data_IF_374119784245
#
_entry.id   IF_374119784245
#
_cell.length_a   1.000
_cell.length_b   1.000
_cell.length_c   1.000
_cell.angle_alpha   90.00
_cell.angle_beta   90.00
_cell.angle_gamma   90.00
#
_symmetry.space_group_name_H-M   'P 1'
#
loop_
_entity.id
_entity.type
_entity.pdbx_description
1 polymer ?
#
# COMPACT_ATOMS: atom_id res chain seq x y z
N UNK A 1 -19.93 -1.35 11.49
CA UNK A 1 -18.89 -2.07 10.48
C UNK A 1 -17.57 -1.92 11.17
N UNK A 2 -16.71 -2.64 11.11
CA UNK A 2 -15.04 -2.29 11.66
C UNK A 2 -14.40 -2.09 10.41
N UNK A 3 -13.74 -1.38 9.77
CA UNK A 3 -12.82 -1.43 8.55
C UNK A 3 -11.61 -2.37 8.83
N UNK A 4 -11.90 -3.03 7.26
CA UNK A 4 -10.50 -4.06 6.93
C UNK A 4 -9.26 -3.52 7.30
N UNK A 5 -8.51 -4.08 8.28
CA UNK A 5 -6.96 -3.78 8.69
C UNK A 5 -6.03 -3.89 7.29
N UNK A 6 -6.33 -4.12 6.29
CA UNK A 6 -6.03 -4.07 4.84
C UNK A 6 -6.32 -2.73 4.17
N UNK A 7 -7.64 -2.58 4.39
CA UNK A 7 -8.05 -1.29 3.72
C UNK A 7 -7.36 -0.14 4.58
N UNK A 8 -7.13 0.00 5.82
CA UNK A 8 -6.19 0.83 6.62
C UNK A 8 -4.92 1.46 6.13
N UNK A 9 -4.17 -0.08 6.00
CA UNK A 9 -3.11 -0.03 5.72
C UNK A 9 -2.64 0.30 3.99
N UNK A 10 -3.74 0.10 3.52
CA UNK A 10 -3.65 0.63 1.91
C UNK A 10 -3.90 1.94 1.46
N UNK A 11 -4.99 2.28 2.46
CA UNK A 11 -5.37 3.65 2.29
C UNK A 11 -4.34 5.03 2.60
N UNK A 12 -3.63 4.06 4.09
CA UNK A 12 -2.51 4.94 4.71
C UNK A 12 -1.38 4.80 4.11
N UNK A 13 -0.93 3.93 2.82
CA UNK A 13 0.41 3.63 1.86
C UNK A 13 -0.20 4.64 0.48
N UNK A 14 -1.24 5.17 0.55
CA UNK A 14 -2.03 5.79 -0.73
C UNK A 14 -1.95 6.79 -0.04
N UNK A 15 -2.31 7.65 0.92
CA UNK A 15 -2.19 8.81 1.67
C UNK A 15 -0.85 9.32 1.86
N UNK A 16 -0.10 8.21 2.13
CA UNK A 16 1.27 8.81 2.74
C UNK A 16 2.50 9.22 1.49
N UNK A 17 1.88 7.97 0.17
CA UNK A 17 2.64 8.14 -1.43
C UNK A 17 2.73 9.60 -2.15
N UNK A 18 0.78 9.77 -2.03
CA UNK A 18 0.63 11.23 -2.46
C UNK A 18 0.57 12.36 -1.93
N UNK A 19 0.85 12.11 -0.14
CA UNK A 19 1.60 13.55 0.45
C UNK A 19 3.15 13.66 0.07
N UNK A 20 3.62 12.61 0.16
CA UNK A 20 5.49 12.49 -0.38
C UNK A 20 5.75 12.96 -1.62
N UNK A 21 4.90 12.96 -2.37
CA UNK A 21 5.32 13.30 -4.02
C UNK A 21 4.76 14.57 -4.26
N UNK A 22 3.54 15.27 -3.05
CA UNK A 22 3.96 16.62 -3.08
C UNK A 22 4.71 17.12 -2.67
N UNK A 23 4.77 16.99 -1.44
CA UNK A 23 6.30 17.57 -0.31
C UNK A 23 7.51 17.63 -0.77
N UNK A 24 7.85 16.47 -1.72
CA UNK A 24 9.06 16.58 -2.46
C UNK A 24 9.78 17.23 -2.78
N UNK A 25 8.27 18.25 -3.30
CA UNK A 25 8.50 19.41 -4.24
C UNK A 25 8.21 20.71 -3.90
N UNK A 26 7.20 20.54 -2.63
CA UNK A 26 6.76 22.11 -1.65
C UNK A 26 7.94 22.32 -0.76
N UNK A 27 8.54 21.40 -0.31
CA UNK A 27 9.94 21.64 0.81
C UNK A 27 10.69 21.75 0.05
N UNK A 28 11.53 22.65 0.64
CA UNK A 28 13.58 22.49 0.58
C UNK A 28 13.93 20.80 0.67
N UNK A 29 15.13 21.05 -0.28
CA UNK A 29 15.63 19.49 0.25
C UNK A 29 15.45 18.76 1.71
N UNK A 30 16.40 19.26 2.57
CA UNK A 30 16.93 19.21 3.67
C UNK A 30 15.08 18.56 4.54
N UNK A 31 14.34 19.49 4.72
CA UNK A 31 12.87 19.07 5.17
C UNK A 31 12.38 18.01 4.43
N UNK A 32 12.40 17.85 3.15
CA UNK A 32 11.82 17.07 2.25
C UNK A 32 12.42 15.52 2.27
N UNK A 33 13.89 15.48 2.60
CA UNK A 33 14.35 14.70 2.46
C UNK A 33 14.26 13.39 4.37
N UNK A 34 13.92 14.40 5.36
CA UNK A 34 13.62 14.02 6.66
C UNK A 34 12.28 12.84 6.67
N UNK A 35 11.39 13.85 5.67
CA UNK A 35 10.10 13.29 5.62
C UNK A 35 10.09 12.29 5.13
N UNK A 36 10.67 12.48 3.52
CA UNK A 36 10.79 10.79 3.19
C UNK A 36 11.11 10.00 4.35
N UNK A 37 12.46 9.92 4.76
CA UNK A 37 12.97 9.12 6.19
C UNK A 37 11.92 8.58 6.41
N UNK A 38 11.28 9.50 7.48
CA UNK A 38 10.18 9.09 8.31
C UNK A 38 8.98 8.22 7.74
N UNK A 39 8.45 9.04 6.74
CA UNK A 39 7.69 8.12 5.98
C UNK A 39 7.67 6.73 5.85
N UNK A 40 9.17 6.88 5.10
CA UNK A 40 9.76 5.30 4.42
C UNK A 40 9.78 4.53 5.69
N UNK A 41 10.17 4.92 6.55
CA UNK A 41 10.11 3.94 7.98
C UNK A 41 8.53 3.57 8.70
N UNK A 42 7.70 4.26 8.24
CA UNK A 42 6.42 4.01 8.81
C UNK A 42 6.02 2.97 7.40
N UNK A 43 6.43 3.27 6.12
CA UNK A 43 5.75 2.58 4.91
C UNK A 43 6.51 0.74 5.39
N UNK A 44 7.58 0.48 5.75
CA UNK A 44 8.38 -0.66 6.00
C UNK A 44 7.85 -1.08 7.62
N UNK A 45 7.55 -0.55 8.21
CA UNK A 45 6.80 -0.50 9.83
C UNK A 45 4.99 -1.50 9.61
N UNK A 46 4.35 -0.67 8.47
CA UNK A 46 3.22 -0.76 8.20
C UNK A 46 3.35 -2.14 7.04
N UNK A 47 4.10 -2.21 5.51
CA UNK A 47 4.14 -3.43 5.02
C UNK A 47 4.49 -4.46 6.36
N UNK A 48 5.33 -4.50 7.17
CA UNK A 48 5.91 -5.65 7.50
C UNK A 48 5.09 -6.16 8.61
N UNK A 49 3.78 -5.29 9.46
CA UNK A 49 2.80 -5.50 9.77
C UNK A 49 1.82 -6.20 8.96
N UNK A 50 1.33 -6.19 8.08
CA UNK A 50 0.66 -6.34 7.23
C UNK A 50 0.77 -7.54 6.95
N UNK A 51 2.31 -8.27 6.48
CA UNK A 51 2.86 -9.73 6.24
C UNK A 51 2.68 -10.39 7.39
N UNK A 52 3.37 -10.09 8.89
CA UNK A 52 2.64 -10.73 9.95
C UNK A 52 1.06 -10.92 10.23
N UNK A 53 0.90 -10.13 9.73
CA UNK A 53 -1.11 -9.94 10.19
C UNK A 53 -1.88 -11.00 8.96
N UNK A 54 -1.72 -10.99 7.42
CA UNK A 54 -2.57 -11.47 6.54
C UNK A 54 -2.06 -12.76 6.57
N UNK A 55 -3.02 -13.55 6.47
CA UNK A 55 -3.50 -15.10 6.41
C UNK A 55 -3.11 -15.54 4.71
N UNK A 56 -3.75 -14.39 3.67
CA UNK A 56 -3.94 -14.84 2.33
C UNK A 56 -2.54 -14.57 1.81
N UNK A 57 -2.32 -15.44 1.02
CA UNK A 57 -1.00 -14.85 -0.32
C UNK A 57 -0.77 -13.85 -1.09
N UNK A 58 -2.25 -13.33 -0.93
CA UNK A 58 -2.18 -12.30 -1.78
C UNK A 58 -2.05 -10.94 -1.14
N UNK A 59 -2.36 -10.71 0.07
CA UNK A 59 -2.20 -9.79 0.86
C UNK A 59 -0.84 -9.65 1.54
N UNK A 60 -0.42 -10.79 1.88
CA UNK A 60 1.13 -11.38 2.18
C UNK A 60 2.02 -10.75 1.05
N UNK A 61 2.04 -10.64 0.07
CA UNK A 61 2.96 -10.70 -1.61
C UNK A 61 2.56 -8.97 -1.76
N UNK A 62 1.69 -8.17 -1.52
CA UNK A 62 1.85 -7.10 -1.39
C UNK A 62 2.24 -5.76 -0.12
N UNK A 63 1.89 -6.62 1.01
CA UNK A 63 2.41 -5.98 2.13
C UNK A 63 3.97 -6.27 1.87
N UNK A 64 4.35 -7.37 1.96
CA UNK A 64 5.65 -7.57 1.46
C UNK A 64 6.46 -6.98 0.83
N UNK A 65 5.95 -6.47 -0.62
CA UNK A 65 6.10 -5.79 -1.56
C UNK A 65 6.15 -4.01 -1.45
N UNK A 66 5.24 -4.10 -0.39
CA UNK A 66 4.84 -2.41 -0.02
C UNK A 66 6.49 -2.43 1.20
N UNK A 67 6.64 -2.58 2.08
CA UNK A 67 7.69 -2.99 2.68
C UNK A 67 9.53 -2.53 2.29
N UNK A 68 9.07 -3.86 1.21
CA UNK A 68 10.79 -3.82 0.15
C UNK A 68 10.77 -2.42 -0.67
N UNK A 69 9.60 -1.73 -1.01
CA UNK A 69 9.60 -0.25 -1.41
C UNK A 69 10.24 0.49 -0.30
N UNK A 70 9.50 0.67 0.18
CA UNK A 70 9.80 1.09 2.50
C UNK A 70 11.46 1.10 2.20
N UNK A 71 11.75 0.21 2.76
CA UNK A 71 13.46 -0.29 2.99
C UNK A 71 14.23 0.16 1.46
N UNK A 72 14.21 0.36 0.07
CA UNK A 72 14.69 0.52 -1.12
C UNK A 72 14.88 1.93 -0.58
N UNK A 73 13.85 2.83 -0.32
CA UNK A 73 13.66 4.22 -0.45
C UNK A 73 14.01 4.78 0.47
N UNK A 74 13.91 4.37 1.97
CA UNK A 74 15.19 4.42 2.85
C UNK A 74 16.47 4.69 2.85
N UNK A 75 17.24 3.10 2.04
CA UNK A 75 17.97 3.25 1.62
C UNK A 75 18.75 4.23 0.50
N UNK A 76 17.70 4.58 -0.05
CA UNK A 76 17.85 6.03 -1.13
C UNK A 76 18.11 7.34 -0.51
N UNK A 77 17.58 7.26 0.87
CA UNK A 77 17.41 9.03 1.56
C UNK A 77 19.16 9.07 2.01
N UNK A 78 19.28 7.47 2.48
CA UNK A 78 20.73 7.71 2.90
C UNK A 78 22.23 7.60 2.11
N UNK A 79 21.83 6.96 1.00
CA UNK A 79 22.67 7.32 0.04
C UNK A 79 22.90 8.16 -0.94
N UNK A 80 22.31 8.33 -1.83
CA UNK A 80 21.58 9.36 -2.82
C UNK A 80 21.70 10.87 -2.22
N UNK A 81 21.61 12.04 -2.96
CA UNK A 81 21.87 13.54 -2.82
C UNK A 81 21.46 14.10 -4.00
N UNK A 82 21.02 15.90 -3.75
CA UNK A 82 21.10 16.20 -5.11
C UNK A 82 19.20 16.05 -6.12
N UNK A 83 19.31 16.05 -7.02
CA UNK A 83 18.09 16.28 -7.72
C UNK A 83 17.68 13.88 -8.45
N UNK A 84 18.61 13.63 -7.61
CA UNK A 84 18.67 12.44 -8.13
C UNK A 84 18.06 11.48 -6.81
N UNK A 85 18.17 11.97 -5.41
CA UNK A 85 17.77 12.34 -4.47
C UNK A 85 15.98 12.17 -4.77
N UNK A 86 15.95 13.05 -4.89
CA UNK A 86 14.37 14.12 -5.04
C UNK A 86 13.71 12.48 -6.11
N UNK A 87 13.84 12.46 -7.12
CA UNK A 87 13.71 11.68 -8.31
C UNK A 87 13.69 10.38 -7.43
N UNK A 88 14.35 9.48 -6.46
CA UNK A 88 14.03 8.58 -6.07
C UNK A 88 13.03 8.50 -5.32
N UNK A 89 12.98 9.65 -4.47
CA UNK A 89 11.66 9.95 -3.47
C UNK A 89 10.15 9.86 -4.20
N UNK A 90 10.51 10.67 -4.93
CA UNK A 90 9.05 10.44 -5.61
C UNK A 90 8.89 9.17 -6.64
N UNK A 91 9.96 8.69 -6.69
CA UNK A 91 9.38 7.00 -7.63
C UNK A 91 9.23 5.88 -6.36
N UNK A 92 9.48 6.32 -5.29
CA UNK A 92 9.42 5.19 -4.12
C UNK A 92 8.02 5.95 -3.38
N UNK A 93 7.73 6.66 -3.59
CA UNK A 93 6.34 7.39 -3.08
C UNK A 93 4.91 6.98 -3.77
N UNK A 94 5.26 6.78 -4.91
CA UNK A 94 4.16 6.90 -6.44
C UNK A 94 4.21 4.89 -6.24
N UNK A 95 5.71 4.47 -6.13
CA UNK A 95 5.10 3.51 -5.75
C UNK A 95 4.29 2.59 -5.23
N UNK A 96 4.67 3.14 -3.59
CA UNK A 96 3.42 3.39 -2.70
C UNK A 96 2.23 3.35 -3.00
N UNK A 97 1.71 4.50 -3.70
CA UNK A 97 0.53 4.91 -4.47
C UNK A 97 -0.10 3.69 -5.09
N UNK A 98 0.75 3.01 -5.82
CA UNK A 98 0.36 2.01 -7.32
C UNK A 98 -0.15 0.72 -5.87
N UNK A 99 0.85 0.70 -5.57
CA UNK A 99 0.57 -1.08 -4.50
C UNK A 99 -0.32 -0.70 -3.90
N UNK A 100 -1.27 0.58 -2.83
CA UNK A 100 -2.26 0.57 -2.57
C UNK A 100 -3.67 0.40 -3.12
N UNK A 101 -3.53 1.20 -4.35
CA UNK A 101 -4.38 1.40 -4.85
C UNK A 101 -4.72 -0.36 -5.63
N UNK A 102 -3.60 -0.67 -6.19
CA UNK A 102 -3.63 -2.12 -6.60
C UNK A 102 -4.29 -3.17 -6.01
N UNK A 103 -3.44 -3.09 -4.69
CA UNK A 103 -4.28 -4.28 -3.26
C UNK A 103 -6.14 -4.48 -3.20
N UNK A 104 -6.04 -2.40 -2.80
CA UNK A 104 -7.42 -2.37 -2.96
C UNK A 104 -8.56 -2.60 -4.04
N UNK A 105 -7.89 -2.37 -5.06
CA UNK A 105 -8.98 -2.83 -6.35
C UNK A 105 -8.81 -4.73 -6.41
N UNK A 106 -7.63 -5.17 -6.30
CA UNK A 106 -7.27 -6.45 -6.16
C UNK A 106 -8.27 -7.10 -5.04
N UNK A 107 -8.30 -6.25 -3.92
CA UNK A 107 -9.86 -6.58 -2.40
C UNK A 107 -11.31 -6.22 -3.24
N UNK A 108 -11.57 -5.58 -3.95
CA UNK A 108 -12.96 -5.02 -4.12
C UNK A 108 -13.72 -6.14 -5.31
N UNK A 109 -12.65 -6.08 -6.35
CA UNK A 109 -12.92 -7.35 -7.31
C UNK A 109 -13.34 -8.61 -6.75
N UNK A 110 -12.59 -9.08 -5.94
CA UNK A 110 -12.54 -10.18 -5.12
C UNK A 110 -14.22 -10.37 -4.25
N UNK A 111 -14.29 -9.16 -3.87
CA UNK A 111 -15.20 -9.13 -2.73
C UNK A 111 -16.65 -8.83 -3.57
N UNK A 112 -16.62 -8.62 -4.36
CA UNK A 112 -18.00 -8.51 -5.94
C UNK A 112 -17.71 -9.74 -6.44
N UNK A 113 -16.68 -10.15 -6.77
CA UNK A 113 -16.94 -11.78 -7.52
C UNK A 113 -17.74 -13.05 -5.93
N UNK A 114 -17.21 -12.72 -5.24
CA UNK A 114 -17.60 -13.22 -4.17
C UNK A 114 -19.31 -13.04 -4.06
N UNK A 115 -19.92 -12.07 -3.94
CA UNK A 115 -21.18 -11.52 -3.62
C UNK A 115 -21.70 -11.82 -5.01
N UNK A 116 -21.27 -11.30 -6.06
CA UNK A 116 -22.68 -12.22 -7.32
C UNK A 116 -22.18 -13.67 -7.37
N UNK A 117 -21.50 -14.30 -6.77
CA UNK A 117 -21.62 -15.83 -7.09
C UNK A 117 -22.64 -16.67 -6.30
N UNK A 118 -22.75 -15.54 -4.55
CA UNK A 118 -23.47 -15.71 -3.69
C UNK A 118 -25.06 -15.72 -4.49
N UNK A 119 -25.33 -14.37 -4.84
CA UNK A 119 -26.39 -13.83 -5.56
C UNK A 119 -27.06 -14.74 -6.97
N UNK A 120 -26.14 -15.16 -7.95
CA UNK A 120 -26.34 -15.81 -8.80
C UNK A 120 -26.71 -17.34 -8.67
N UNK A 121 -25.89 -18.38 -7.50
CA UNK A 121 -26.42 -19.66 -7.32
C UNK A 121 -27.56 -19.59 -6.47
N UNK A 122 -28.92 -20.17 -7.22
CA UNK A 122 -29.65 -20.18 -6.59
C UNK A 122 -30.07 -20.98 -5.75
N UNK A 123 -30.54 -20.95 -4.68
CA UNK A 123 -30.54 -21.60 -3.17
C UNK A 123 -30.81 -23.04 -4.14
N UNK A 124 -30.08 -24.21 -4.01
CA UNK A 124 -30.74 -25.33 -4.49
C UNK A 124 -31.38 -26.46 -3.56
N UNK A 125 -32.13 -25.68 -2.44
CA UNK A 125 -33.01 -26.50 -1.71
C UNK A 125 -34.18 -26.44 -1.54
N UNK A 126 -35.31 -25.79 -2.68
CA UNK A 126 -36.39 -25.89 -2.37
C UNK A 126 -36.98 -26.86 -3.81
N UNK A 127 -36.48 -27.36 -4.14
CA UNK A 127 -37.10 -28.47 -5.48
C UNK A 127 -37.30 -30.03 -5.08
N UNK A 128 -37.77 -30.33 -3.88
CA UNK A 128 -37.79 -31.71 -3.55
C UNK A 128 -38.62 -31.60 -2.83
N UNK A 129 -39.80 -31.07 -3.02
CA UNK A 129 -41.66 -32.01 -2.51
C UNK A 129 -42.42 -32.34 -4.11
#
# INVERSE_FOLDING_TARGET
MALSSRFAVDTTAVVAGAFLTTAAFAFAAPVATWIAFGIFIGLIALGGLGVVLDQHATGYATHGLLAAVGIWSLVATLVFAGATLGWLVVAGAVAAVVLGLADLVAHEVTTERVVHQLEVTPTRESATV
#
